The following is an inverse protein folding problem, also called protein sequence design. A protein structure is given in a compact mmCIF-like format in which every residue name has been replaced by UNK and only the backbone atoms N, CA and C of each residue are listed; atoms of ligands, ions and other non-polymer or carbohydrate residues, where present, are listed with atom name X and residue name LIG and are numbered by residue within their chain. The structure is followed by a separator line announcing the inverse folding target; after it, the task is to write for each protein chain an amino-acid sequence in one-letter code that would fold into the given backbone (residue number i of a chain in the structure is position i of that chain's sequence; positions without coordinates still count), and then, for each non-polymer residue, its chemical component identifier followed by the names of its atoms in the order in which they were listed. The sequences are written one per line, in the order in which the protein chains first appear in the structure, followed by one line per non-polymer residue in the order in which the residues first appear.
data_IF_500175106231
#
_entry.id   IF_500175106231
#
_cell.length_a   1.000
_cell.length_b   1.000
_cell.length_c   1.000
_cell.angle_alpha   90.00
_cell.angle_beta   90.00
_cell.angle_gamma   90.00
#
_symmetry.space_group_name_H-M   'P 1'
#
loop_
_entity.id
_entity.type
_entity.pdbx_description
1 polymer ?
#
# COMPACT_ATOMS: atom_id res chain seq x y z
N UNK A 1 -5.48 18.73 16.16
CA UNK A 1 -6.47 19.09 17.12
C UNK A 1 -7.98 18.88 16.09
N UNK A 2 -8.00 19.10 15.08
CA UNK A 2 -9.08 18.99 14.25
C UNK A 2 -9.30 17.76 13.90
N UNK A 3 -7.95 16.80 13.90
CA UNK A 3 -8.29 15.17 13.55
C UNK A 3 -8.68 14.59 14.60
N UNK A 4 -8.70 14.94 15.43
CA UNK A 4 -8.98 14.36 17.10
C UNK A 4 -10.41 14.32 17.21
N UNK A 5 -11.11 15.44 16.60
CA UNK A 5 -12.53 15.74 16.70
C UNK A 5 -13.50 14.82 15.99
N UNK A 6 -12.85 14.91 14.63
CA UNK A 6 -13.78 14.13 13.37
C UNK A 6 -13.76 12.58 13.69
N UNK A 7 -12.73 11.99 13.96
CA UNK A 7 -12.06 10.64 14.40
C UNK A 7 -12.59 9.99 15.33
N UNK A 8 -12.90 10.80 16.27
CA UNK A 8 -12.70 10.30 17.74
C UNK A 8 -11.72 9.08 18.11
N UNK A 9 -11.65 9.22 19.99
CA UNK A 9 -10.45 8.60 20.82
C UNK A 9 -10.31 7.23 20.48
N UNK A 10 -11.46 6.27 19.89
CA UNK A 10 -10.94 5.01 20.17
C UNK A 10 -10.28 5.06 18.55
N UNK A 11 -10.40 5.81 17.44
CA UNK A 11 -9.68 5.54 16.44
C UNK A 11 -8.25 5.74 16.47
N UNK A 12 -8.01 6.70 17.27
CA UNK A 12 -6.58 7.30 17.59
C UNK A 12 -5.51 6.11 18.45
N UNK A 13 -6.49 5.39 19.39
CA UNK A 13 -5.69 4.25 20.43
C UNK A 13 -5.47 3.36 19.18
N UNK A 14 -6.19 3.02 17.80
CA UNK A 14 -5.86 1.86 17.08
C UNK A 14 -4.59 2.35 15.94
N UNK A 15 -5.08 3.05 15.94
CA UNK A 15 -3.41 4.50 15.02
C UNK A 15 -2.24 4.14 16.10
N UNK A 16 -2.00 4.72 16.86
CA UNK A 16 -0.97 4.42 17.85
C UNK A 16 -0.76 3.31 18.59
N UNK A 17 -1.97 2.05 18.54
CA UNK A 17 -1.22 1.43 18.63
C UNK A 17 -0.94 0.32 17.37
N UNK A 18 -1.35 0.63 16.43
CA UNK A 18 -0.23 -0.04 15.34
C UNK A 18 0.48 0.95 14.62
N UNK A 19 0.93 1.89 14.51
CA UNK A 19 2.13 2.52 14.59
C UNK A 19 3.72 1.89 15.84
N UNK A 20 3.05 2.06 16.87
CA UNK A 20 3.84 1.15 18.07
C UNK A 20 4.09 -0.30 17.43
N UNK A 21 3.19 -1.27 16.94
CA UNK A 21 3.25 -2.53 16.87
C UNK A 21 4.03 -2.67 15.47
N UNK A 22 4.20 -1.71 14.68
CA UNK A 22 5.04 -1.93 13.13
C UNK A 22 6.14 -1.17 13.29
N UNK A 23 6.42 -0.29 14.66
CA UNK A 23 7.72 0.33 14.79
C UNK A 23 8.44 -0.66 15.60
N UNK A 24 7.78 -2.01 16.83
CA UNK A 24 8.54 -2.89 17.74
C UNK A 24 9.13 -4.13 16.90
N UNK A 25 8.08 -4.53 15.74
CA UNK A 25 8.08 -5.71 14.76
C UNK A 25 9.86 -6.15 14.52
N UNK A 26 10.58 -5.00 13.74
CA UNK A 26 11.80 -5.25 13.06
C UNK A 26 12.86 -4.85 14.60
N UNK A 27 12.45 -4.36 15.75
CA UNK A 27 13.22 -4.32 16.93
C UNK A 27 14.07 -5.47 17.19
N UNK A 28 13.60 -6.77 17.48
CA UNK A 28 14.13 -8.07 17.84
C UNK A 28 15.20 -8.48 16.92
N UNK A 29 15.13 -8.20 15.67
CA UNK A 29 15.79 -8.37 14.81
C UNK A 29 16.87 -7.31 14.24
N UNK A 30 16.65 -6.75 14.53
CA UNK A 30 17.95 -5.53 14.61
C UNK A 30 18.60 -5.55 15.47
N UNK A 31 18.13 -5.68 17.38
CA UNK A 31 19.05 -6.42 18.26
C UNK A 31 19.69 -7.66 18.04
N UNK A 32 19.09 -8.22 17.41
CA UNK A 32 19.72 -10.05 16.90
C UNK A 32 20.63 -10.46 16.02
N UNK A 33 20.62 -9.39 14.74
CA UNK A 33 21.03 -9.29 13.72
C UNK A 33 21.39 -8.50 12.47
N UNK A 34 21.08 -6.95 13.23
CA UNK A 34 21.87 -6.33 12.68
C UNK A 34 20.81 -5.59 11.50
N UNK A 35 20.93 -4.77 11.25
CA UNK A 35 20.20 -3.52 10.02
C UNK A 35 20.08 -4.25 8.75
N UNK A 36 20.45 -4.98 8.42
CA UNK A 36 20.38 -5.75 7.11
C UNK A 36 19.17 -6.46 7.39
N UNK A 37 18.74 -7.51 8.14
CA UNK A 37 17.54 -8.34 8.23
C UNK A 37 16.46 -7.41 9.17
N UNK A 38 16.98 -6.12 9.83
CA UNK A 38 15.68 -5.14 10.26
C UNK A 38 15.22 -4.93 8.78
N UNK A 39 16.29 -3.80 8.22
CA UNK A 39 15.46 -3.16 7.06
C UNK A 39 14.64 -4.61 5.94
N UNK A 40 15.68 -6.06 5.96
CA UNK A 40 14.02 -6.80 4.97
C UNK A 40 13.07 -7.28 5.56
N UNK A 41 12.98 -7.08 7.10
CA UNK A 41 11.98 -7.62 7.68
C UNK A 41 11.01 -6.53 7.39
N UNK A 42 11.45 -5.33 7.19
CA UNK A 42 10.67 -3.86 7.30
C UNK A 42 10.04 -4.21 5.68
N UNK A 43 10.60 -4.52 4.44
CA UNK A 43 10.40 -4.49 3.49
C UNK A 43 9.38 -5.25 3.23
N UNK A 44 9.43 -6.72 3.91
CA UNK A 44 8.79 -7.89 3.88
C UNK A 44 7.08 -7.33 4.47
N UNK A 45 7.33 -6.84 5.95
CA UNK A 45 5.99 -6.15 6.43
C UNK A 45 5.26 -5.13 5.11
N UNK A 46 5.96 -4.66 4.68
CA UNK A 46 5.19 -3.40 3.72
C UNK A 46 4.34 -4.36 2.70
N UNK A 47 4.65 -5.59 1.94
CA UNK A 47 3.67 -6.40 1.26
C UNK A 47 2.48 -7.15 2.51
N UNK A 48 2.86 -7.32 3.67
CA UNK A 48 2.12 -7.63 4.55
C UNK A 48 0.77 -7.25 4.76
N UNK A 49 0.76 -5.14 4.78
CA UNK A 49 -0.04 -4.18 5.16
C UNK A 49 -0.72 -3.88 4.26
N UNK A 50 -0.31 -4.49 2.53
CA UNK A 50 -1.30 -4.09 1.85
C UNK A 50 -2.00 -5.32 1.96
N UNK A 51 -1.96 -7.01 2.19
CA UNK A 51 -2.56 -7.76 1.84
C UNK A 51 -3.87 -7.44 2.08
N UNK A 52 -4.41 -7.35 3.44
CA UNK A 52 -5.88 -7.00 3.26
C UNK A 52 -6.90 -6.01 2.14
N UNK A 53 -6.04 -5.08 1.90
CA UNK A 53 -6.69 -4.40 0.55
C UNK A 53 -6.95 -5.07 -0.43
N UNK A 54 -5.69 -5.85 -0.83
CA UNK A 54 -5.73 -6.70 -1.87
C UNK A 54 -7.17 -8.05 -1.81
N UNK A 55 -7.15 -8.79 -0.84
CA UNK A 55 -8.10 -9.83 -0.09
C UNK A 55 -9.76 -8.97 -0.04
N UNK A 56 -9.46 -7.57 0.04
CA UNK A 56 -10.77 -7.17 0.22
C UNK A 56 -11.06 -7.20 -1.34
N UNK A 57 -10.65 -6.21 -1.98
CA UNK A 57 -10.75 -6.25 -4.05
C UNK A 57 -10.59 -7.25 -4.45
N UNK A 58 -10.74 -9.01 -3.92
CA UNK A 58 -10.91 -9.70 -4.64
C UNK A 58 -12.14 -10.47 -4.17
N UNK A 59 -12.25 -10.12 -2.98
CA UNK A 59 -13.60 -10.72 -2.07
C UNK A 59 -15.12 -10.03 -2.90
N UNK A 60 -14.96 -8.55 -2.45
CA UNK A 60 -15.93 -7.74 -3.06
C UNK A 60 -16.69 -8.01 -4.37
N UNK A 61 -17.78 -7.67 -4.88
CA UNK A 61 -18.21 -7.81 -6.12
C UNK A 61 -18.14 -6.30 -7.23
N UNK A 62 -18.26 -5.38 -6.14
CA UNK A 62 -17.74 -3.89 -6.52
C UNK A 62 -17.01 -3.63 -6.20
N UNK A 63 -15.69 -2.78 -7.00
CA UNK A 63 -14.77 -1.73 -6.87
C UNK A 63 -15.25 -0.48 -6.26
N UNK A 64 -16.11 -0.20 -6.13
CA UNK A 64 -16.88 1.03 -5.88
C UNK A 64 -16.16 1.67 -4.11
N UNK A 65 -15.35 3.08 -4.39
CA UNK A 65 -14.49 3.17 -3.26
C UNK A 65 -12.98 2.92 -3.75
N UNK A 66 -12.83 2.10 -4.75
CA UNK A 66 -11.31 1.83 -4.85
C UNK A 66 -10.59 2.76 -6.18
N UNK A 67 -9.79 3.27 -5.52
CA UNK A 67 -9.13 4.75 -6.58
C UNK A 67 -7.89 3.91 -7.52
N UNK A 68 -8.68 3.73 -8.38
CA UNK A 68 -7.15 3.53 -9.39
C UNK A 68 -6.02 4.24 -9.65
N UNK A 69 -6.24 5.82 -9.64
CA UNK A 69 -5.45 6.77 -9.46
C UNK A 69 -4.50 6.27 -8.36
N UNK A 70 -4.60 6.24 -6.95
CA UNK A 70 -4.17 5.44 -5.89
C UNK A 70 -3.49 4.32 -5.92
N UNK A 71 -3.60 3.70 -6.90
CA UNK A 71 -2.78 1.82 -6.95
C UNK A 71 -1.93 2.14 -7.95
N UNK A 72 -1.96 3.01 -9.33
CA UNK A 72 -1.09 3.19 -10.34
C UNK A 72 -0.02 4.26 -9.35
N UNK A 73 -0.29 5.14 -8.68
CA UNK A 73 0.73 5.89 -7.91
C UNK A 73 1.48 4.74 -7.01
N UNK A 74 0.95 4.17 -6.32
CA UNK A 74 1.61 2.96 -5.33
C UNK A 74 2.72 1.82 -6.31
N UNK A 75 1.78 1.98 -7.62
CA UNK A 75 2.65 0.71 -7.93
C UNK A 75 4.07 1.58 -8.99
N UNK A 76 3.92 2.65 -9.57
CA UNK A 76 4.68 3.94 -9.89
C UNK A 76 5.97 3.50 -8.61
N UNK A 77 5.50 3.86 -7.55
CA UNK A 77 6.54 4.10 -6.59
C UNK A 77 7.35 2.72 -6.01
N UNK A 78 6.05 1.47 -6.07
CA UNK A 78 7.13 0.31 -5.63
C UNK A 78 7.82 0.01 -7.09
N UNK A 79 7.91 0.58 -8.31
CA UNK A 79 8.51 0.15 -9.13
C UNK A 79 9.78 1.22 -9.31
N UNK A 80 9.85 2.51 -8.53
CA UNK A 80 11.37 3.18 -8.37
C UNK A 80 11.88 2.61 -7.56
N UNK A 81 11.37 2.10 -5.68
CA UNK A 81 12.15 1.42 -4.77
C UNK A 81 12.76 0.03 -5.21
N UNK A 82 12.02 -0.56 -6.36
CA UNK A 82 13.04 -2.09 -6.43
C UNK A 82 13.62 -1.58 -7.59
N UNK A 83 14.01 -0.16 -8.39
CA UNK A 83 14.59 0.04 -9.58
C UNK A 83 16.21 0.54 -9.00
N UNK A 84 16.01 1.20 -7.49
CA UNK A 84 16.72 2.20 -6.81
C UNK A 84 17.31 0.95 -6.01
N UNK A 85 16.69 0.50 -5.37
CA UNK A 85 17.15 -0.79 -4.82
C UNK A 85 18.05 -2.00 -5.35
N UNK A 86 17.84 -2.55 -6.68
CA UNK A 86 18.58 -3.08 -7.46
C UNK A 86 20.23 -2.18 -7.78
N UNK A 87 20.03 -1.36 -7.82
CA UNK A 87 20.92 0.00 -8.26
C UNK A 87 21.97 -0.29 -7.06
N UNK A 88 21.79 0.23 -5.52
CA UNK A 88 22.69 -0.03 -4.41
C UNK A 88 22.42 -1.36 -3.81
N UNK A 89 22.48 -2.30 -4.47
CA UNK A 89 22.39 -3.77 -3.97
C UNK A 89 21.84 -3.80 -2.43
N UNK A 90 20.25 -3.01 -2.14
CA UNK A 90 19.73 -3.17 -0.80
C UNK A 90 18.39 -3.96 -0.62
N UNK A 91 19.11 -5.19 0.01
CA UNK A 91 18.21 -6.12 -0.08
C UNK A 91 16.31 -5.99 0.41
N UNK A 92 16.31 -4.89 1.17
CA UNK A 92 15.09 -4.36 1.98
C UNK A 92 14.16 -3.60 1.19
N UNK A 93 15.28 -2.38 0.04
CA UNK A 93 14.79 -2.04 -1.26
C UNK A 93 13.60 -2.76 -1.84
N UNK A 94 14.41 -3.78 -2.49
CA UNK A 94 14.32 -4.60 -3.54
C UNK A 94 12.93 -5.51 -2.81
N UNK A 95 13.04 -6.30 -1.29
CA UNK A 95 11.81 -6.57 -1.55
C UNK A 95 10.57 -6.44 -1.03
N UNK A 96 10.88 -4.40 -0.43
CA UNK A 96 9.74 -3.85 -0.78
C UNK A 96 8.89 -3.77 -1.99
N UNK A 97 10.16 -3.36 -2.56
CA UNK A 97 9.25 -2.63 -4.15
C UNK A 97 8.95 -3.94 -4.59
N UNK A 98 9.39 -5.00 -4.63
CA UNK A 98 8.83 -6.05 -5.31
C UNK A 98 7.73 -6.54 -4.63
N UNK A 99 7.55 -6.39 -3.70
CA UNK A 99 6.24 -7.11 -2.73
C UNK A 99 5.09 -5.56 -3.03
N UNK A 100 5.19 -4.49 -3.40
CA UNK A 100 4.68 -3.29 -3.56
C UNK A 100 4.33 -3.92 -5.23
N UNK A 101 4.74 -4.19 -5.93
CA UNK A 101 4.55 -4.43 -7.39
C UNK A 101 3.73 -5.11 -7.36
N UNK A 102 3.61 -6.61 -6.87
CA UNK A 102 2.54 -7.74 -6.80
C UNK A 102 1.67 -7.16 -5.95
N UNK A 103 1.44 -6.69 -4.89
CA UNK A 103 0.08 -5.97 -4.34
C UNK A 103 -0.27 -5.22 -4.91
N UNK A 104 0.18 -3.99 -5.59
CA UNK A 104 -1.07 -2.93 -6.58
C UNK A 104 -1.04 -3.77 -7.74
N UNK A 105 -0.15 -4.20 -8.61
CA UNK A 105 -0.45 -5.45 -9.84
C UNK A 105 -1.61 -6.06 -10.01
N UNK A 106 -1.70 -6.63 -8.49
CA UNK A 106 -3.16 -7.69 -8.42
C UNK A 106 -4.26 -6.76 -7.99
N UNK A 107 -4.42 -5.71 -7.53
CA UNK A 107 -5.62 -4.90 -7.46
C UNK A 107 -5.78 -4.23 -8.62
N UNK A 108 -4.95 -3.70 -9.58
CA UNK A 108 -5.06 -3.18 -11.09
C UNK A 108 -5.36 -3.91 -11.89
N UNK A 109 -5.08 -5.21 -11.42
CA UNK A 109 -5.32 -6.87 -12.50
C UNK A 109 -6.92 -6.88 -12.07
N UNK A 110 -7.08 -6.76 -11.18
CA UNK A 110 -9.01 -6.80 -10.86
C UNK A 110 -9.47 -5.67 -11.03
N UNK A 111 -9.09 -4.39 -11.03
CA UNK A 111 -10.04 -3.30 -11.32
C UNK A 111 -10.27 -3.58 -13.21
N UNK A 112 -8.72 -3.77 -13.86
CA UNK A 112 -8.98 -4.09 -15.14
C UNK A 112 -10.24 -4.96 -15.68
N UNK A 113 -9.80 -6.35 -15.61
CA UNK A 113 -10.38 -7.68 -15.32
C UNK A 113 -12.15 -7.30 -14.87
N UNK A 114 -12.75 -6.12 -14.29
CA UNK A 114 -14.20 -6.06 -13.66
C UNK A 114 -14.39 -5.01 -14.51
N UNK A 115 -14.05 -4.60 -15.72
CA UNK A 115 -14.33 -3.43 -16.89
C UNK A 115 -14.03 -2.20 -16.71
N UNK A 116 -13.36 -2.17 -15.51
CA UNK A 116 -12.78 -0.44 -14.95
C UNK A 116 -11.74 -0.20 -15.58
N UNK A 117 -11.48 0.90 -16.41
CA UNK A 117 -10.40 1.65 -17.07
C UNK A 117 -9.55 2.62 -16.32
N UNK A 118 -8.30 1.83 -15.45
CA UNK A 118 -7.63 2.32 -14.92
C UNK A 118 -6.99 4.15 -15.28
N UNK A 119 -6.60 3.92 -16.14
CA UNK A 119 -6.21 4.97 -17.45
C UNK A 119 -7.19 6.17 -17.82
N UNK A 120 -8.70 5.56 -17.58
CA UNK A 120 -9.63 7.07 -17.92
C UNK A 120 -9.62 7.60 -17.46
N UNK A 121 -8.86 9.29 -18.18
CA UNK A 121 -9.60 10.77 -17.64
C UNK A 121 -11.13 10.52 -17.04
N UNK A 122 -11.29 10.66 -16.56
CA UNK A 122 -13.06 11.24 -15.78
C UNK A 122 -12.94 11.82 -17.05
N UNK A 123 -14.16 11.43 -17.80
CA UNK A 123 -14.83 12.76 -18.53
C UNK A 123 -15.41 13.45 -17.55
N UNK A 124 -15.69 15.00 -17.74
CA UNK A 124 -16.56 15.93 -16.87
C UNK A 124 -17.80 15.18 -16.92
N UNK A 125 -18.90 14.96 -16.34
CA UNK A 125 -20.27 14.34 -16.09
C UNK A 125 -20.72 15.84 -16.81
N UNK A 126 -21.35 16.07 -18.16
CA UNK A 126 -21.93 16.81 -18.27
C UNK A 126 -23.20 16.95 -17.48
N UNK A 127 -23.39 18.17 -16.72
CA UNK A 127 -24.34 18.81 -15.76
C UNK A 127 -25.44 18.79 -16.85
N UNK A 128 -26.31 18.11 -17.30
CA UNK A 128 -27.38 18.55 -17.99
C UNK A 128 -28.17 19.52 -17.36
N UNK A 129 -27.95 20.96 -17.92
CA UNK A 129 -28.97 21.97 -18.18
C UNK A 129 -30.24 21.66 -18.57
N UNK A 130 -31.40 21.20 -17.54
CA UNK A 130 -32.81 21.64 -17.76
C UNK A 130 -33.11 22.90 -17.67
#
# INVERSE_FOLDING_TARGET
ILYVKTVGVRSLSGMVVGAFGLGMVPLPFLLASGWEVAGLTIGLCYGIQLAPAVVAAHRTRTLDGVSAGTWNMSFAEALLWLVYGLSVADAALIAGGAAGIVMAGAILLRLTLTGYQPFAIARPRRLGVV
#
